data_IF_306450340013
#
_entry.id   IF_306450340013
#
_cell.length_a   1.000
_cell.length_b   1.000
_cell.length_c   1.000
_cell.angle_alpha   90.00
_cell.angle_beta   90.00
_cell.angle_gamma   90.00
#
_symmetry.space_group_name_H-M   'P 1'
#
loop_
_entity.id
_entity.type
_entity.pdbx_description
1 polymer ?
#
# COMPACT_ATOMS: atom_id res chain seq x y z
N UNK A 1 50.71 -18.47 1.47
CA UNK A 1 49.11 -19.28 1.71
C UNK A 1 48.68 -18.03 2.22
N UNK A 2 48.11 -17.19 1.10
CA UNK A 2 47.74 -15.53 1.26
C UNK A 2 46.03 -15.72 0.90
N UNK A 3 45.14 -15.32 1.95
CA UNK A 3 43.83 -15.33 1.95
C UNK A 3 42.98 -15.01 1.23
N UNK A 4 42.51 -15.20 0.11
CA UNK A 4 41.40 -14.64 -0.83
C UNK A 4 40.68 -14.56 -0.09
N UNK A 5 39.73 -13.08 0.47
CA UNK A 5 38.39 -12.62 0.42
C UNK A 5 38.20 -11.31 0.56
N UNK A 6 38.04 -11.05 -1.10
CA UNK A 6 37.67 -9.42 -0.77
C UNK A 6 36.16 -9.17 -0.96
N UNK A 7 35.30 -8.33 -0.02
CA UNK A 7 33.95 -7.56 0.13
C UNK A 7 33.29 -8.57 0.79
N UNK A 8 32.77 -7.90 1.65
CA UNK A 8 30.87 -8.05 2.22
C UNK A 8 30.80 -7.26 0.53
N UNK A 9 30.22 -7.54 0.10
CA UNK A 9 28.88 -6.69 -1.05
C UNK A 9 28.37 -6.10 0.27
N UNK A 10 28.39 -5.36 0.80
CA UNK A 10 27.75 -3.83 1.13
C UNK A 10 26.65 -3.63 0.63
N UNK A 11 25.10 -4.94 0.25
CA UNK A 11 24.53 -4.64 -0.22
C UNK A 11 23.68 -3.15 0.30
N UNK A 12 23.42 -2.44 -0.39
CA UNK A 12 22.47 -0.77 0.05
C UNK A 12 21.36 -1.32 0.75
N UNK A 13 21.70 -1.32 2.51
CA UNK A 13 20.28 -1.70 3.21
C UNK A 13 19.69 -0.23 2.85
N UNK A 14 18.35 -0.74 2.18
CA UNK A 14 17.52 0.91 2.10
C UNK A 14 17.56 1.04 3.45
N UNK A 15 17.94 3.07 3.22
CA UNK A 15 17.99 2.98 4.25
C UNK A 15 16.65 2.82 4.99
N UNK A 16 16.93 3.53 6.61
CA UNK A 16 15.14 3.39 7.16
C UNK A 16 14.42 4.38 6.73
N UNK A 17 13.74 4.14 5.05
CA UNK A 17 12.85 4.66 4.88
C UNK A 17 11.76 5.00 5.88
N UNK A 18 11.92 6.58 6.61
CA UNK A 18 11.39 6.84 7.81
C UNK A 18 9.88 5.99 7.78
N UNK A 19 9.87 5.30 8.50
CA UNK A 19 8.90 4.56 8.53
C UNK A 19 7.39 4.31 8.65
N UNK A 20 6.65 5.13 8.12
CA UNK A 20 5.88 5.86 7.47
C UNK A 20 5.51 5.38 6.12
N UNK A 21 4.46 4.08 6.07
CA UNK A 21 4.46 3.27 5.10
C UNK A 21 2.94 4.04 3.81
N UNK A 22 2.89 5.48 4.56
CA UNK A 22 2.95 6.86 4.09
C UNK A 22 3.47 7.45 2.73
N UNK A 23 4.98 7.40 2.68
CA UNK A 23 5.56 8.20 2.14
C UNK A 23 6.37 7.16 1.01
N UNK A 24 6.12 6.00 0.65
CA UNK A 24 6.17 5.34 -0.70
C UNK A 24 4.90 5.44 -1.53
N UNK A 25 5.21 5.82 -2.44
CA UNK A 25 3.70 5.84 -3.79
C UNK A 25 3.01 4.50 -4.27
N UNK A 26 4.26 3.58 -4.11
CA UNK A 26 3.48 1.92 -3.94
C UNK A 26 2.89 1.21 -2.93
N UNK A 27 3.83 1.70 -1.64
CA UNK A 27 2.51 1.63 -0.65
C UNK A 27 1.62 2.69 -0.72
N UNK A 28 1.42 3.84 -0.75
CA UNK A 28 0.09 4.40 -0.74
C UNK A 28 -0.89 3.69 -1.16
N UNK A 29 -0.48 3.84 -2.76
CA UNK A 29 -1.97 3.28 -3.63
C UNK A 29 -2.22 1.81 -3.45
N UNK A 30 -1.27 0.76 -2.98
CA UNK A 30 -1.66 -0.40 -2.32
C UNK A 30 -2.28 -0.24 -0.94
N UNK A 31 -2.32 0.24 0.07
CA UNK A 31 -2.71 0.53 1.00
C UNK A 31 -4.34 1.36 1.07
N UNK A 32 -4.65 1.92 -0.09
CA UNK A 32 -5.63 3.22 -0.74
C UNK A 32 -6.57 1.97 -1.47
N UNK A 33 -5.79 1.14 -2.35
CA UNK A 33 -7.07 0.17 -2.71
C UNK A 33 -7.31 -1.00 -2.05
N UNK A 34 -6.29 -1.81 -1.17
CA UNK A 34 -7.13 -2.48 -0.36
C UNK A 34 -7.89 -1.65 0.89
N UNK A 35 -7.34 -0.74 1.62
CA UNK A 35 -8.78 -0.08 2.11
C UNK A 35 -10.21 0.11 1.90
N UNK A 36 -9.86 0.54 0.04
CA UNK A 36 -11.51 0.64 -0.35
C UNK A 36 -11.64 -1.14 -0.95
N UNK A 37 -11.11 -1.84 -1.43
CA UNK A 37 -11.47 -3.19 -1.20
C UNK A 37 -12.56 -3.91 -0.05
N UNK A 38 -11.50 -3.37 1.23
CA UNK A 38 -12.20 -3.81 2.30
C UNK A 38 -13.26 -3.06 1.89
N UNK A 39 -13.83 -1.79 2.09
CA UNK A 39 -14.86 -1.14 2.42
C UNK A 39 -15.69 -1.63 1.79
N UNK A 40 -15.47 -1.86 0.41
CA UNK A 40 -17.00 -2.51 -0.63
C UNK A 40 -16.96 -3.95 -0.35
N UNK A 41 -16.29 -4.74 0.29
CA UNK A 41 -16.79 -5.81 0.60
C UNK A 41 -17.48 -6.08 2.24
N UNK A 42 -17.35 -5.37 3.08
CA UNK A 42 -17.84 -4.68 4.34
C UNK A 42 -19.38 -4.38 4.27
N UNK A 43 -19.20 -3.81 3.69
CA UNK A 43 -20.47 -2.88 2.74
C UNK A 43 -21.46 -4.15 2.38
N UNK A 44 -21.01 -4.90 1.39
CA UNK A 44 -21.76 -5.93 0.52
C UNK A 44 -22.18 -7.31 1.39
N UNK A 45 -21.60 -7.06 2.61
CA UNK A 45 -21.56 -8.30 3.66
C UNK A 45 -22.62 -7.42 4.66
N UNK A 46 -23.30 -6.49 4.24
CA UNK A 46 -23.60 -5.36 5.41
C UNK A 46 -23.46 -4.82 6.85
N UNK A 47 -22.15 -5.16 6.81
CA UNK A 47 -20.90 -4.84 7.72
C UNK A 47 -20.25 -3.64 7.61
N UNK A 48 -21.04 -2.38 7.74
CA UNK A 48 -19.87 -1.39 7.02
C UNK A 48 -18.71 -0.83 8.05
N UNK A 49 -17.76 -0.44 7.53
CA UNK A 49 -16.86 0.03 8.53
C UNK A 49 -16.95 0.79 9.39
N UNK A 50 -16.29 0.42 10.76
CA UNK A 50 -16.63 1.33 11.96
C UNK A 50 -16.03 2.41 11.95
N UNK A 51 -15.97 3.69 12.88
CA UNK A 51 -15.58 4.79 12.93
C UNK A 51 -13.57 4.81 12.46
N UNK A 52 -13.34 3.75 13.54
CA UNK A 52 -11.94 4.02 13.36
C UNK A 52 -11.54 3.31 12.01
N UNK A 53 -12.49 2.33 11.78
CA UNK A 53 -11.70 1.88 10.28
C UNK A 53 -12.42 2.88 9.27
N UNK A 54 -12.85 3.70 9.70
CA UNK A 54 -13.34 4.67 8.15
C UNK A 54 -12.00 5.78 8.77
N UNK A 55 -11.47 6.02 9.69
CA UNK A 55 -10.42 7.03 10.13
C UNK A 55 -8.83 6.50 9.55
N UNK A 56 -8.80 4.83 9.39
CA UNK A 56 -7.63 4.62 8.92
C UNK A 56 -7.77 3.97 7.37
N UNK A 57 -9.28 4.47 6.68
CA UNK A 57 -9.57 4.48 5.26
C UNK A 57 -9.50 6.20 4.90
N UNK A 58 -9.93 6.72 5.28
CA UNK A 58 -9.59 8.28 5.19
C UNK A 58 -8.13 8.71 5.05
N UNK A 59 -6.92 8.05 6.28
CA UNK A 59 -5.53 8.24 5.96
C UNK A 59 -5.32 7.73 4.99
N UNK A 60 -5.48 6.23 4.56
CA UNK A 60 -4.64 5.73 3.51
C UNK A 60 -5.37 6.41 1.89
N UNK A 61 -6.67 7.11 2.19
CA UNK A 61 -6.97 7.55 0.48
C UNK A 61 -5.80 9.28 0.74
N UNK A 62 -5.77 9.87 1.71
CA UNK A 62 -4.99 11.21 1.83
C UNK A 62 -3.92 11.20 1.60
N UNK A 63 -3.15 9.82 1.85
CA UNK A 63 -1.91 9.65 1.66
C UNK A 63 -1.62 9.20 0.39
N UNK A 64 -2.18 8.39 -0.09
CA UNK A 64 -2.35 8.04 -2.13
C UNK A 64 -2.73 9.85 -2.73
N UNK A 65 -3.28 10.55 -2.24
CA UNK A 65 -3.73 12.16 -2.68
C UNK A 65 -2.49 13.13 -2.57
N UNK A 66 -2.06 12.80 -1.45
CA UNK A 66 -0.42 13.37 -1.37
C UNK A 66 0.28 13.22 -2.63
N UNK A 67 0.23 12.02 -3.13
CA UNK A 67 1.24 11.57 -4.10
C UNK A 67 0.71 11.57 -5.72
N UNK A 68 -0.05 12.51 -4.95
CA UNK A 68 -0.87 12.79 -6.72
C UNK A 68 -1.61 11.80 -7.64
N UNK A 69 -2.21 10.21 -6.50
CA UNK A 69 -2.78 9.46 -6.93
C UNK A 69 -4.21 9.79 -6.90
N UNK A 70 -5.14 9.54 -7.60
CA UNK A 70 -6.31 9.77 -7.90
C UNK A 70 -7.50 8.49 -7.49
N UNK A 71 -8.28 8.92 -6.89
CA UNK A 71 -9.28 7.79 -6.55
C UNK A 71 -9.85 6.38 -7.60
N UNK A 72 -9.32 7.26 -9.13
CA UNK A 72 -9.35 6.26 -10.70
C UNK A 72 -8.39 5.27 -10.35
N UNK A 73 -7.26 5.84 -10.18
CA UNK A 73 -6.23 5.43 -10.13
C UNK A 73 -5.91 3.81 -9.15
N UNK A 74 -6.77 4.17 -7.94
CA UNK A 74 -6.48 3.74 -6.75
C UNK A 74 -7.74 2.39 -6.96
N UNK A 75 -8.33 2.66 -7.40
CA UNK A 75 -9.50 1.92 -8.20
C UNK A 75 -9.32 0.77 -9.19
N UNK A 76 -8.59 1.45 -10.57
CA UNK A 76 -7.75 0.67 -11.27
C UNK A 76 -6.51 -0.63 -10.21
N UNK A 77 -5.72 0.18 -10.28
CA UNK A 77 -5.17 -0.47 -8.99
C UNK A 77 -5.75 -1.84 -7.99
N UNK A 78 -6.96 -1.18 -7.61
CA UNK A 78 -7.93 -2.36 -7.01
C UNK A 78 -8.46 -3.72 -8.13
N UNK A 79 -8.61 -3.19 -8.98
CA UNK A 79 -9.12 -3.93 -10.12
C UNK A 79 -7.99 -5.12 -10.56
N UNK A 80 -6.38 -3.99 -11.26
CA UNK A 80 -5.82 -4.97 -11.68
C UNK A 80 -4.83 -5.66 -11.06
N UNK A 81 -4.95 -5.58 -10.08
CA UNK A 81 -3.89 -5.75 -8.56
C UNK A 81 -3.94 -6.77 -8.27
N UNK A 82 -4.78 -6.30 -7.23
CA UNK A 82 -5.83 -6.97 -5.77
C UNK A 82 -7.00 -7.68 -6.29
N UNK A 83 -7.85 -7.50 -6.91
CA UNK A 83 -8.80 -8.31 -7.41
C UNK A 83 -8.54 -9.10 -8.91
N UNK A 84 -8.00 -9.35 -9.44
CA UNK A 84 -7.25 -10.14 -10.57
C UNK A 84 -8.34 -11.81 -10.35
N UNK A 85 -9.04 -12.18 -9.95
CA UNK A 85 -10.19 -13.17 -9.61
C UNK A 85 -11.31 -13.12 -9.76
N UNK A 86 -11.91 -12.54 -10.34
CA UNK A 86 -13.40 -12.83 -10.83
C UNK A 86 -13.47 -13.30 -12.47
N UNK A 87 -13.21 -13.94 -12.92
CA UNK A 87 -13.51 -14.84 -14.81
C UNK A 87 -14.43 -15.72 -14.77
#
# INVERSE_FOLDING_TARGET
MEQRTHTPTQQPSPAPSDGTPTNDPAAAIHWAAAALGLAQARTEQGHPLTDDERAAFDRYQAAAHAHDITDEQIRDYLNTKLRPAVK
#
